data_IF_315372412986
#
_entry.id   IF_315372412986
#
_cell.length_a   1.000
_cell.length_b   1.000
_cell.length_c   1.000
_cell.angle_alpha   90.00
_cell.angle_beta   90.00
_cell.angle_gamma   90.00
#
_symmetry.space_group_name_H-M   'P 1'
#
loop_
_entity.id
_entity.type
_entity.pdbx_description
1 polymer ?
#
# COMPACT_ATOMS: atom_id res chain seq x y z
N UNK A 1 4.59 -5.99 62.62
CA UNK A 1 5.22 -5.16 61.38
C UNK A 1 5.70 -5.98 60.09
N UNK A 2 5.16 -6.25 58.88
CA UNK A 2 5.37 -7.16 57.97
C UNK A 2 4.78 -5.44 56.91
N UNK A 3 5.89 -5.59 56.36
CA UNK A 3 6.25 -4.45 55.01
C UNK A 3 5.79 -5.30 53.69
N UNK A 4 4.54 -5.31 53.24
CA UNK A 4 4.03 -6.28 51.81
C UNK A 4 5.19 -5.10 50.91
N UNK A 5 5.85 -5.94 50.42
CA UNK A 5 6.31 -6.05 48.84
C UNK A 5 5.20 -5.85 47.90
N UNK A 6 5.37 -5.04 47.32
CA UNK A 6 4.10 -5.00 46.06
C UNK A 6 4.86 -4.96 45.16
N UNK A 7 5.19 -6.42 44.88
CA UNK A 7 6.08 -6.50 43.43
C UNK A 7 5.30 -6.02 42.61
N UNK A 8 5.73 -4.56 41.90
CA UNK A 8 5.42 -4.35 40.53
C UNK A 8 5.16 -5.40 39.25
N UNK A 9 4.35 -6.08 39.24
CA UNK A 9 4.32 -7.14 38.06
C UNK A 9 4.02 -6.45 36.89
N UNK A 10 5.26 -5.92 36.32
CA UNK A 10 4.99 -4.98 34.83
C UNK A 10 4.36 -6.54 33.80
N UNK A 11 3.21 -6.11 33.82
CA UNK A 11 2.82 -7.41 32.89
C UNK A 11 3.07 -6.96 31.01
N UNK A 12 4.30 -7.53 30.86
CA UNK A 12 4.88 -7.17 29.24
C UNK A 12 3.86 -7.41 28.67
N UNK A 13 3.05 -6.41 27.38
CA UNK A 13 1.84 -7.06 26.92
C UNK A 13 2.33 -7.84 26.07
N UNK A 14 2.09 -9.22 25.99
CA UNK A 14 2.23 -10.07 24.85
C UNK A 14 1.72 -9.22 23.55
N UNK A 15 2.53 -9.11 22.54
CA UNK A 15 2.06 -8.56 21.35
C UNK A 15 1.97 -9.89 20.68
N UNK A 16 0.65 -9.39 19.78
CA UNK A 16 0.28 -10.77 19.36
C UNK A 16 0.27 -10.87 17.45
N UNK A 17 1.15 -11.91 17.23
CA UNK A 17 1.21 -12.10 15.57
C UNK A 17 -0.06 -11.59 14.56
N UNK A 18 0.02 -11.11 13.52
CA UNK A 18 -0.66 -10.82 12.92
C UNK A 18 -0.70 -12.28 11.68
N UNK A 19 -2.06 -13.02 12.05
CA UNK A 19 -2.05 -14.03 10.80
C UNK A 19 -2.03 -13.69 9.73
N UNK A 20 -1.40 -14.33 8.63
CA UNK A 20 -1.60 -14.44 7.56
C UNK A 20 -2.83 -14.53 6.73
N UNK A 21 -3.89 -13.63 6.53
CA UNK A 21 -5.27 -14.31 5.34
C UNK A 21 -5.60 -14.65 4.19
N UNK A 22 -4.40 -14.40 3.53
CA UNK A 22 -4.15 -14.54 2.05
C UNK A 22 -2.79 -14.28 1.74
N UNK A 23 -2.42 -15.19 0.77
CA UNK A 23 -0.84 -14.98 0.21
C UNK A 23 -1.26 -14.92 -1.70
N UNK A 24 -1.20 -14.24 -2.64
CA UNK A 24 -1.72 -14.26 -3.62
C UNK A 24 -0.16 -13.46 -4.43
N UNK A 25 -0.19 -13.93 -6.19
CA UNK A 25 0.89 -13.22 -7.04
C UNK A 25 0.00 -12.23 -7.64
N UNK A 26 0.90 -10.88 -7.58
CA UNK A 26 -0.12 -10.13 -8.87
C UNK A 26 -0.18 -10.06 -9.70
N UNK A 27 -0.74 -10.05 -10.21
CA UNK A 27 -1.04 -10.31 -12.02
C UNK A 27 -1.04 -9.25 -13.29
N UNK A 28 -0.81 -10.06 -13.97
CA UNK A 28 -0.07 -9.14 -15.52
C UNK A 28 -1.30 -8.40 -16.33
N UNK A 29 -1.31 -6.96 -16.21
CA UNK A 29 -2.64 -5.94 -16.22
C UNK A 29 -1.78 -4.79 -17.38
N UNK A 30 -2.88 -4.45 -18.03
CA UNK A 30 -2.27 -3.86 -19.00
C UNK A 30 -3.59 -1.86 -18.91
N UNK A 31 -2.88 -1.26 -18.81
CA UNK A 31 -3.30 0.03 -18.26
C UNK A 31 -3.14 1.61 -19.15
N UNK A 32 -3.57 2.81 -18.99
CA UNK A 32 -3.86 3.90 -19.40
C UNK A 32 -3.28 3.58 -21.14
N UNK A 33 -2.52 3.77 -21.80
CA UNK A 33 -2.21 4.08 -23.40
C UNK A 33 -1.60 2.43 -23.72
N UNK A 34 -1.47 1.54 -22.80
CA UNK A 34 -0.68 0.51 -23.33
C UNK A 34 0.61 0.22 -22.37
N UNK A 35 0.19 0.70 -20.70
CA UNK A 35 1.35 -0.09 -20.18
C UNK A 35 1.44 -0.94 -19.44
N UNK A 36 2.24 -1.84 -19.25
CA UNK A 36 1.88 -3.32 -18.88
C UNK A 36 2.76 -3.43 -17.50
N UNK A 37 1.83 -3.63 -16.46
CA UNK A 37 2.05 -3.79 -15.20
C UNK A 37 1.23 -5.25 -14.27
N UNK A 38 1.56 -4.98 -13.18
CA UNK A 38 1.09 -5.56 -12.39
C UNK A 38 -0.08 -5.88 -11.28
N UNK A 39 -1.17 -5.71 -11.35
CA UNK A 39 -2.01 -5.61 -10.40
C UNK A 39 -2.23 -6.55 -8.92
N UNK A 40 -1.50 -5.89 -7.86
CA UNK A 40 -1.70 -6.97 -6.74
C UNK A 40 -3.22 -6.83 -6.10
N UNK A 41 -3.76 -5.71 -6.17
CA UNK A 41 -5.50 -6.11 -5.98
C UNK A 41 -6.01 -4.90 -6.70
N UNK A 42 -7.60 -4.52 -6.58
CA UNK A 42 -8.10 -3.76 -7.67
C UNK A 42 -10.02 -4.19 -7.54
N UNK A 43 -10.78 -4.07 -8.00
CA UNK A 43 -12.03 -4.13 -8.68
C UNK A 43 -12.15 -5.18 -7.67
N UNK A 44 -13.36 -5.49 -6.96
CA UNK A 44 -13.93 -7.05 -6.00
C UNK A 44 -12.94 -7.17 -4.87
N UNK A 45 -12.02 -5.98 -4.41
CA UNK A 45 -11.39 -6.86 -3.36
C UNK A 45 -11.73 -5.80 -2.37
N UNK A 46 -12.46 -4.67 -2.19
CA UNK A 46 -12.33 -3.17 -1.94
C UNK A 46 -12.67 -3.01 0.11
N UNK A 47 -13.66 -4.05 0.22
CA UNK A 47 -14.12 -4.91 1.64
C UNK A 47 -12.37 -5.50 2.32
N UNK A 48 -11.34 -6.13 1.96
CA UNK A 48 -10.26 -6.96 2.24
C UNK A 48 -9.22 -5.89 2.50
N UNK A 49 -9.42 -4.50 1.57
CA UNK A 49 -8.23 -3.81 1.79
C UNK A 49 -9.04 -2.46 1.73
N UNK A 50 -9.58 -1.76 2.50
CA UNK A 50 -10.63 -0.95 2.92
C UNK A 50 -9.13 -0.65 4.03
N UNK A 51 -8.56 1.41 3.69
CA UNK A 51 -8.95 1.86 3.03
C UNK A 51 -8.70 2.01 1.40
N UNK A 52 -7.45 1.11 1.46
CA UNK A 52 -7.50 1.25 -0.30
C UNK A 52 -7.98 0.34 -0.85
N UNK A 53 -7.92 0.66 -2.23
CA UNK A 53 -8.60 0.46 -3.29
C UNK A 53 -7.60 -0.47 -4.60
N UNK A 54 -6.63 -0.12 -4.51
CA UNK A 54 -5.94 -0.57 -5.93
C UNK A 54 -4.09 -0.56 -5.21
N UNK A 55 -3.52 -1.19 -5.59
CA UNK A 55 -2.22 -1.43 -5.85
C UNK A 55 -1.82 -2.32 -6.94
N UNK A 56 -0.77 -1.15 -8.03
CA UNK A 56 -0.24 -1.83 -9.33
C UNK A 56 1.12 -1.71 -9.09
N UNK A 57 2.10 -2.64 -9.37
CA UNK A 57 3.25 -2.42 -9.61
C UNK A 57 3.82 -2.10 -10.99
N UNK A 58 4.07 -1.49 -11.29
CA UNK A 58 4.92 -0.66 -12.78
C UNK A 58 6.04 -1.27 -13.20
N UNK A 59 6.72 -1.89 -12.16
CA UNK A 59 8.30 -2.01 -12.26
C UNK A 59 8.49 -3.07 -13.72
N UNK A 60 9.05 -2.38 -14.80
CA UNK A 60 9.45 -2.65 -15.89
C UNK A 60 10.80 -2.50 -16.61
N UNK A 61 11.69 -3.17 -17.45
CA UNK A 61 12.78 -2.98 -17.91
C UNK A 61 12.53 -2.68 -19.51
N UNK A 62 11.43 -2.73 -20.20
CA UNK A 62 11.45 -2.76 -21.76
C UNK A 62 10.44 -1.58 -21.72
N UNK A 63 11.03 -0.48 -22.18
CA UNK A 63 10.68 1.00 -22.85
C UNK A 63 9.55 0.75 -23.40
N UNK A 64 9.17 -0.28 -24.43
CA UNK A 64 8.31 0.09 -25.34
C UNK A 64 6.56 -0.80 -24.73
N UNK A 65 6.71 -1.12 -23.59
CA UNK A 65 5.70 -1.45 -22.59
C UNK A 65 5.23 -1.02 -21.69
N UNK A 66 5.78 0.65 -21.65
CA UNK A 66 5.18 1.67 -20.61
C UNK A 66 5.88 3.06 -21.30
N UNK A 67 6.04 3.30 -22.08
CA UNK A 67 6.41 4.76 -22.97
C UNK A 67 5.16 5.45 -22.95
N UNK A 68 3.85 4.40 -23.61
CA UNK A 68 2.86 5.01 -23.81
C UNK A 68 1.91 5.66 -23.02
N UNK A 69 2.53 5.45 -21.44
CA UNK A 69 1.97 6.01 -20.26
C UNK A 69 0.81 6.68 -19.99
N UNK A 70 0.08 7.21 -18.94
CA UNK A 70 -1.71 7.33 -19.07
C UNK A 70 -1.43 8.73 -19.31
N UNK A 71 -2.56 9.01 -20.53
CA UNK A 71 -2.58 10.17 -21.53
C UNK A 71 -3.48 10.99 -20.48
N UNK A 72 -3.84 12.25 -20.49
CA UNK A 72 -5.01 12.99 -19.54
C UNK A 72 -6.33 11.91 -19.74
N UNK A 73 -6.46 11.77 -18.08
CA UNK A 73 -7.36 11.00 -17.65
C UNK A 73 -8.39 11.58 -16.30
N UNK A 74 -9.25 11.00 -15.82
CA UNK A 74 -9.98 12.15 -14.78
C UNK A 74 -9.72 11.15 -13.70
N UNK A 75 -9.93 11.98 -12.54
CA UNK A 75 -9.96 11.34 -11.09
C UNK A 75 -11.36 11.87 -10.05
N UNK A 76 -11.94 10.98 -9.32
CA UNK A 76 -12.71 11.43 -8.32
C UNK A 76 -12.85 10.75 -7.32
N UNK A 77 -12.86 11.18 -6.25
CA UNK A 77 -12.99 10.47 -4.85
C UNK A 77 -12.05 9.72 -4.19
N UNK A 78 -11.24 9.69 -4.86
CA UNK A 78 -9.73 8.92 -3.92
C UNK A 78 -8.43 9.85 -3.77
N UNK A 79 -8.06 9.21 -3.29
CA UNK A 79 -6.05 9.37 -3.62
C UNK A 79 -5.39 8.89 -3.89
N UNK A 80 -4.60 9.29 -5.45
CA UNK A 80 -2.97 8.26 -5.76
C UNK A 80 -2.17 8.57 -5.19
N UNK A 81 -1.44 7.56 -4.79
CA UNK A 81 0.05 7.73 -4.28
C UNK A 81 1.01 6.82 -5.24
N UNK A 82 1.93 7.86 -6.29
CA UNK A 82 2.87 7.26 -6.80
C UNK A 82 4.45 7.44 -6.38
N UNK A 83 5.00 6.06 -5.74
CA UNK A 83 6.16 6.05 -5.44
C UNK A 83 6.95 5.17 -6.14
N UNK A 84 8.19 6.20 -7.14
CA UNK A 84 8.88 6.02 -8.07
C UNK A 84 10.38 5.21 -7.11
N UNK A 85 10.92 4.15 -7.75
CA UNK A 85 11.98 3.44 -7.30
C UNK A 85 13.42 3.57 -8.56
N UNK A 86 13.01 3.75 -9.65
CA UNK A 86 14.34 3.97 -10.89
C UNK A 86 13.31 4.18 -12.03
N UNK A 87 13.91 5.21 -12.74
CA UNK A 87 13.39 6.49 -13.70
C UNK A 87 12.81 7.18 -13.55
N UNK A 88 11.56 8.04 -14.10
CA UNK A 88 11.06 8.67 -13.64
C UNK A 88 9.65 9.63 -14.24
N UNK A 89 8.20 9.54 -13.64
CA UNK A 89 7.49 9.97 -13.80
C UNK A 89 7.10 11.87 -14.23
N UNK A 90 6.91 12.16 -15.32
CA UNK A 90 6.53 13.38 -15.60
C UNK A 90 5.12 13.39 -16.03
N UNK A 91 4.53 14.47 -15.07
CA UNK A 91 3.06 14.56 -14.61
C UNK A 91 2.15 16.21 -15.09
N UNK A 92 1.38 16.41 -15.33
CA UNK A 92 0.94 17.61 -15.86
C UNK A 92 -0.88 17.81 -15.30
N UNK A 93 -1.44 18.83 -14.97
CA UNK A 93 -2.62 18.32 -14.34
C UNK A 93 -3.66 19.67 -15.21
N UNK A 94 -5.29 19.51 -14.89
CA UNK A 94 -6.01 20.22 -14.67
C UNK A 94 -5.97 22.04 -14.86
N UNK A 95 -4.89 21.91 -13.58
CA UNK A 95 -5.11 23.04 -12.68
C UNK A 95 -3.45 24.04 -12.93
N UNK A 96 -3.09 23.44 -14.10
CA UNK A 96 -1.92 23.99 -14.64
C UNK A 96 -0.88 23.47 -13.74
N UNK A 97 -0.37 22.65 -12.67
CA UNK A 97 0.26 21.87 -12.43
C UNK A 97 0.93 21.10 -13.57
N UNK A 98 2.41 20.92 -13.04
CA UNK A 98 3.53 19.68 -13.95
C UNK A 98 4.52 19.85 -13.02
N UNK A 99 5.22 18.63 -13.13
CA UNK A 99 6.41 18.35 -12.17
C UNK A 99 6.63 17.01 -13.06
N UNK A 100 7.98 16.36 -12.13
CA UNK A 100 8.77 14.99 -12.36
C UNK A 100 9.25 14.31 -11.25
N UNK A 101 8.90 13.09 -10.94
CA UNK A 101 9.02 12.18 -9.51
C UNK A 101 9.80 11.52 -10.49
N UNK A 102 11.22 11.34 -9.65
CA UNK A 102 12.14 10.85 -10.00
C UNK A 102 12.29 9.62 -9.16
N UNK A 103 13.22 8.79 -9.02
CA UNK A 103 13.52 7.83 -8.28
C UNK A 103 13.64 8.48 -6.88
N UNK A 104 13.41 7.16 -5.77
CA UNK A 104 12.92 7.81 -4.33
C UNK A 104 11.82 8.73 -3.96
N UNK A 105 11.53 9.72 -4.92
CA UNK A 105 10.28 10.78 -4.57
C UNK A 105 9.16 9.70 -4.70
N UNK A 106 7.95 10.77 -3.86
CA UNK A 106 6.64 10.46 -3.69
C UNK A 106 5.80 11.13 -3.82
N UNK A 107 4.86 11.00 -5.01
CA UNK A 107 3.51 12.22 -5.14
C UNK A 107 2.19 11.29 -4.42
N UNK A 108 1.87 12.60 -3.60
CA UNK A 108 0.43 12.14 -2.93
C UNK A 108 -0.12 12.90 -3.78
N UNK A 109 -1.38 12.41 -4.49
CA UNK A 109 -2.51 13.12 -4.86
C UNK A 109 -3.82 13.32 -4.14
N UNK A 110 -4.38 14.03 -3.94
CA UNK A 110 -6.05 14.18 -3.74
C UNK A 110 -6.58 14.27 -4.38
N UNK A 111 -7.37 13.46 -5.08
CA UNK A 111 -8.03 13.46 -6.37
C UNK A 111 -9.57 15.00 -6.10
N UNK A 112 -10.16 14.32 -5.23
CA UNK A 112 -10.93 14.68 -4.32
C UNK A 112 -12.42 15.61 -5.50
N UNK A 113 -12.81 16.26 -5.12
CA UNK A 113 -13.97 16.92 -6.33
C UNK A 113 -13.58 16.18 -7.15
N UNK A 114 -12.90 16.65 -8.26
CA UNK A 114 -12.11 15.66 -9.41
C UNK A 114 -11.06 16.58 -9.78
N UNK A 115 -10.85 16.14 -10.92
CA UNK A 115 -8.90 16.40 -11.28
C UNK A 115 -8.81 15.83 -12.51
N UNK A 116 -8.11 16.34 -13.69
CA UNK A 116 -8.07 15.74 -15.12
C UNK A 116 -6.60 15.63 -15.00
N UNK A 117 -5.72 14.68 -15.43
CA UNK A 117 -3.96 14.68 -15.07
C UNK A 117 -3.65 13.95 -15.98
N UNK A 118 -2.60 13.86 -16.30
CA UNK A 118 -1.59 12.92 -17.18
C UNK A 118 -0.29 12.36 -16.63
N UNK A 119 0.26 11.36 -16.44
CA UNK A 119 1.21 10.72 -16.48
C UNK A 119 2.81 9.93 -17.04
N UNK A 120 3.41 10.15 -17.75
CA UNK A 120 4.42 9.98 -18.72
C UNK A 120 5.62 9.08 -18.28
N UNK A 121 5.58 8.33 -18.02
CA UNK A 121 6.79 7.43 -17.52
C UNK A 121 7.86 7.46 -18.40
N UNK A 122 9.46 7.52 -18.10
CA UNK A 122 10.08 7.97 -18.57
C UNK A 122 11.70 6.90 -17.66
N UNK A 123 12.18 5.97 -18.05
CA UNK A 123 13.75 5.08 -17.89
C UNK A 123 14.29 5.57 -17.58
N UNK A 124 15.34 5.33 -16.48
CA UNK A 124 16.32 5.48 -16.07
C UNK A 124 17.19 5.36 -17.37
N UNK A 125 18.65 5.56 -17.28
CA UNK A 125 19.56 5.12 -18.03
C UNK A 125 19.65 3.86 -19.08
N UNK A 126 19.27 2.90 -18.57
CA UNK A 126 19.03 1.38 -18.41
C UNK A 126 17.88 1.16 -18.85
N UNK A 127 16.59 2.07 -19.11
CA UNK A 127 15.82 1.58 -19.70
C UNK A 127 14.55 0.88 -18.42
N UNK A 128 14.77 1.29 -17.20
CA UNK A 128 13.68 1.12 -15.72
C UNK A 128 13.42 1.75 -15.41
N UNK A 129 12.36 1.49 -15.60
CA UNK A 129 10.50 2.12 -14.91
C UNK A 129 10.21 1.31 -13.88
N UNK A 130 10.51 1.81 -12.79
CA UNK A 130 10.03 1.24 -11.34
C UNK A 130 9.08 1.89 -10.33
N UNK A 131 8.43 1.67 -9.99
CA UNK A 131 7.20 2.23 -8.86
C UNK A 131 6.05 1.46 -8.48
N UNK A 132 5.63 2.09 -8.02
CA UNK A 132 4.20 1.51 -7.53
C UNK A 132 2.63 2.70 -7.55
N UNK A 133 1.89 2.34 -7.90
CA UNK A 133 0.59 3.40 -7.63
C UNK A 133 0.01 2.47 -6.95
N UNK A 134 -0.68 2.99 -5.76
CA UNK A 134 -1.58 3.07 -4.62
C UNK A 134 -2.31 3.59 -4.57
N UNK A 135 -4.07 3.50 -4.78
CA UNK A 135 -5.52 3.93 -4.36
C UNK A 135 -5.71 3.91 -3.31
N UNK A 136 -5.97 5.08 -2.08
CA UNK A 136 -6.39 5.06 -1.04
C UNK A 136 -8.14 5.68 -1.63
N UNK A 137 -9.07 5.50 -0.66
CA UNK A 137 -10.91 5.85 -0.63
C UNK A 137 -10.58 7.30 0.25
N UNK A 138 -11.36 8.19 -0.27
CA UNK A 138 -11.51 9.18 0.79
C UNK A 138 -12.98 8.72 1.14
N UNK A 139 -13.11 9.44 2.52
CA UNK A 139 -14.45 9.19 3.18
C UNK A 139 -15.76 9.75 2.74
N UNK A 140 -16.84 9.31 2.64
CA UNK A 140 -17.95 10.07 1.73
C UNK A 140 -17.74 11.76 2.33
N UNK A 141 -17.44 12.61 3.32
CA UNK A 141 -17.63 13.36 3.66
C UNK A 141 -16.54 14.49 3.04
N UNK A 142 -15.36 13.81 2.89
CA UNK A 142 -14.18 14.00 1.70
C UNK A 142 -13.95 13.89 0.39
N UNK A 143 -15.01 13.54 0.05
CA UNK A 143 -15.14 12.99 -1.25
C UNK A 143 -15.30 14.20 -2.39
N UNK A 144 -15.64 15.19 -1.71
CA UNK A 144 -15.61 16.57 -3.03
C UNK A 144 -15.07 17.73 -2.20
N UNK A 145 -13.69 17.37 -1.26
CA UNK A 145 -12.81 18.00 -1.26
C UNK A 145 -12.24 18.61 -2.39
N UNK A 146 -11.69 19.75 -2.60
CA UNK A 146 -10.72 20.41 -3.55
C UNK A 146 -9.44 19.80 -3.61
N UNK A 147 -9.16 19.35 -4.95
CA UNK A 147 -8.08 18.24 -5.77
C UNK A 147 -6.62 19.18 -4.89
N UNK A 148 -5.31 18.50 -3.82
CA UNK A 148 -4.43 18.53 -3.97
C UNK A 148 -3.46 17.80 -4.08
N UNK A 149 -1.89 18.39 -3.93
CA UNK A 149 -0.72 17.43 -4.02
C UNK A 149 0.13 17.69 -2.92
N UNK A 150 0.43 16.49 -2.51
CA UNK A 150 2.06 16.76 -1.63
C UNK A 150 2.78 16.03 -2.14
N UNK A 151 3.82 16.38 -2.67
CA UNK A 151 5.17 15.86 -3.39
C UNK A 151 6.22 15.97 -2.24
N UNK A 152 7.15 14.73 -2.29
CA UNK A 152 8.46 14.55 -1.08
C UNK A 152 8.94 14.06 -2.18
N UNK A 153 10.47 15.02 -1.95
CA UNK A 153 11.39 14.49 -2.84
C UNK A 153 11.98 13.25 -1.75
N UNK A 154 13.42 12.48 -2.21
CA UNK A 154 13.57 11.78 -1.51
C UNK A 154 14.63 11.59 -0.17
N UNK A 155 15.10 12.74 -0.53
CA UNK A 155 15.92 13.48 0.66
C UNK A 155 15.19 13.62 2.06
N UNK A 156 13.60 13.96 1.40
CA UNK A 156 12.89 14.58 2.63
C UNK A 156 11.79 13.09 3.60
N UNK A 157 11.94 12.04 2.95
CA UNK A 157 11.91 10.71 2.82
C UNK A 157 12.59 10.31 4.30
N UNK A 158 12.09 9.85 5.40
CA UNK A 158 12.69 9.63 6.61
C UNK A 158 13.26 8.23 6.82
N UNK A 159 13.94 8.03 6.74
CA UNK A 159 15.50 6.62 6.81
C UNK A 159 15.84 5.79 8.39
N UNK A 160 15.26 5.41 8.72
CA UNK A 160 15.78 4.38 9.82
C UNK A 160 16.16 3.21 9.55
N UNK A 161 17.24 3.01 9.94
CA UNK A 161 18.18 1.50 10.45
C UNK A 161 18.05 1.13 11.87
N UNK A 162 17.93 -0.15 12.24
CA UNK A 162 17.99 -0.52 13.45
C UNK A 162 18.74 -1.26 13.83
N UNK A 163 18.93 -1.74 15.15
CA UNK A 163 20.27 -2.48 15.45
C UNK A 163 20.63 -3.69 14.97
N UNK A 164 19.79 -4.46 14.17
CA UNK A 164 19.96 -5.05 13.19
C UNK A 164 20.03 -5.26 11.74
N UNK A 165 20.21 -3.87 11.35
CA UNK A 165 20.30 -3.79 10.26
C UNK A 165 19.46 -3.61 9.15
N UNK A 166 17.78 -3.80 9.81
CA UNK A 166 16.78 -3.53 8.95
C UNK A 166 16.85 -2.04 8.40
N UNK A 167 16.71 -1.99 7.63
CA UNK A 167 16.16 -0.65 7.13
C UNK A 167 14.65 -0.19 6.67
N UNK A 168 14.22 0.82 6.98
CA UNK A 168 12.37 1.29 6.46
C UNK A 168 12.90 2.90 5.99
N UNK A 169 12.18 3.09 5.04
CA UNK A 169 11.68 4.75 4.42
C UNK A 169 10.62 4.41 4.79
N UNK A 170 10.29 5.93 5.50
CA UNK A 170 8.71 6.08 6.02
C UNK A 170 8.21 7.28 4.63
N UNK A 171 7.23 6.78 4.46
CA UNK A 171 6.48 7.35 3.23
C UNK A 171 5.70 8.84 4.20
N UNK A 172 4.38 7.47 4.31
CA UNK A 172 3.52 7.88 5.56
C UNK A 172 3.19 7.53 6.29
N UNK A 173 2.88 7.78 7.33
CA UNK A 173 1.73 7.57 8.69
C UNK A 173 3.16 7.81 9.67
N UNK A 174 3.36 7.78 10.90
CA UNK A 174 4.22 7.56 12.34
C UNK A 174 5.03 6.21 12.54
N UNK A 175 6.46 5.76 12.31
CA UNK A 175 6.49 4.46 12.57
C UNK A 175 7.76 4.80 13.50
N UNK A 176 8.60 3.36 14.13
CA UNK A 176 9.44 3.68 15.26
C UNK A 176 9.97 5.03 15.79
N UNK A 177 9.22 6.01 16.34
CA UNK A 177 9.38 7.46 16.57
C UNK A 177 9.68 8.55 15.68
N UNK A 178 9.48 8.20 14.50
CA UNK A 178 9.56 9.31 13.23
C UNK A 178 8.34 9.05 12.77
N UNK A 179 8.02 10.22 11.98
CA UNK A 179 7.01 10.59 11.39
C UNK A 179 7.33 11.00 9.87
N UNK A 180 6.58 10.14 9.28
CA UNK A 180 7.06 10.60 7.56
C UNK A 180 6.26 11.71 6.91
N UNK A 181 6.29 12.49 6.18
CA UNK A 181 6.49 13.77 5.29
C UNK A 181 4.89 14.64 4.98
N UNK A 182 4.10 12.95 4.32
CA UNK A 182 3.01 13.44 4.07
C UNK A 182 1.93 13.51 4.92
N UNK A 183 0.94 14.14 5.24
CA UNK A 183 0.14 14.89 6.12
C UNK A 183 -1.34 14.85 5.64
N UNK A 184 -1.90 14.95 6.81
CA UNK A 184 -3.45 15.00 6.04
C UNK A 184 -4.30 14.07 5.38
N UNK A 185 -4.12 12.94 5.60
CA UNK A 185 -4.69 11.81 5.06
C UNK A 185 -5.72 11.29 5.94
N UNK A 186 -7.27 10.90 4.84
CA UNK A 186 -8.15 10.67 5.72
C UNK A 186 -8.13 9.40 6.87
N UNK A 187 -6.96 8.35 6.08
CA UNK A 187 -7.39 6.80 6.10
C UNK A 187 -6.38 7.31 7.55
N UNK A 188 -5.89 7.93 7.54
CA UNK A 188 -4.35 7.82 8.64
C UNK A 188 -3.79 6.27 8.43
N UNK A 189 -3.01 6.56 7.12
CA UNK A 189 -2.42 5.44 6.83
C UNK A 189 -0.70 5.34 7.34
N UNK A 190 -0.33 4.16 7.20
CA UNK A 190 1.39 3.94 7.61
C UNK A 190 1.72 3.17 6.23
N UNK A 191 2.60 3.90 5.28
CA UNK A 191 3.01 3.63 4.28
C UNK A 191 4.36 3.75 4.37
N UNK A 192 5.19 2.19 4.49
CA UNK A 192 6.81 2.12 4.53
C UNK A 192 7.69 0.93 3.34
N UNK A 193 8.27 1.40 3.30
CA UNK A 193 9.52 0.63 2.23
C UNK A 193 10.46 -0.28 3.41
N UNK A 194 10.39 -1.76 3.61
CA UNK A 194 11.36 -2.63 4.78
C UNK A 194 12.10 -3.39 3.73
N UNK A 195 13.69 -3.27 3.72
CA UNK A 195 14.46 -3.86 4.22
C UNK A 195 15.09 -4.70 5.03
N UNK A 196 14.81 -6.41 4.97
CA UNK A 196 15.30 -7.07 6.23
C UNK A 196 16.66 -8.19 5.49
N UNK A 197 17.44 -7.65 6.15
CA UNK A 197 18.57 -8.27 6.08
C UNK A 197 18.63 -10.26 5.68
N UNK A 198 19.81 -11.10 4.60
CA UNK A 198 19.51 -12.17 5.05
C UNK A 198 19.35 -12.66 5.99
N UNK A 199 18.69 -13.58 6.17
CA UNK A 199 18.37 -15.09 7.23
C UNK A 199 17.89 -14.16 8.71
N UNK A 200 17.46 -12.67 8.56
CA UNK A 200 17.36 -12.23 9.35
C UNK A 200 15.80 -12.00 9.85
N UNK A 201 14.42 -11.85 11.28
CA UNK A 201 13.47 -12.15 11.84
C UNK A 201 13.49 -10.61 12.65
N UNK A 202 12.44 -10.19 11.91
CA UNK A 202 11.94 -8.48 12.13
C UNK A 202 10.33 -9.01 12.30
N UNK A 203 10.10 -8.10 13.62
CA UNK A 203 8.92 -7.57 13.69
C UNK A 203 8.20 -6.11 13.82
N UNK A 204 7.21 -6.52 12.54
CA UNK A 204 6.71 -4.72 12.58
C UNK A 204 5.54 -4.14 13.61
N UNK A 205 5.56 -3.26 14.39
CA UNK A 205 4.46 -2.89 14.48
C UNK A 205 3.65 -2.21 13.43
N UNK A 206 2.14 -2.90 14.03
CA UNK A 206 0.27 -2.03 13.58
C UNK A 206 -0.24 -2.47 14.56
N UNK A 207 -0.96 -1.15 14.38
CA UNK A 207 -2.01 -1.11 15.63
C UNK A 207 -3.02 -1.90 14.58
N UNK A 208 -3.72 -2.69 16.06
CA UNK A 208 -4.37 -3.62 15.40
C UNK A 208 -6.02 -3.48 15.01
N UNK A 209 -6.40 -2.04 14.63
CA UNK A 209 -7.50 -1.64 14.71
C UNK A 209 -7.34 -1.44 13.06
N UNK A 210 -5.99 -1.73 11.95
CA UNK A 210 -6.06 -1.07 10.73
C UNK A 210 -6.08 -2.34 10.45
N UNK A 211 -6.48 -2.19 8.98
CA UNK A 211 -6.29 -3.13 7.56
C UNK A 211 -5.01 -3.49 7.58
N UNK A 212 -3.89 -3.96 6.93
CA UNK A 212 -2.48 -4.00 6.71
C UNK A 212 -2.37 -5.22 5.58
N UNK A 213 -1.30 -5.01 4.55
CA UNK A 213 -1.18 -5.51 3.85
C UNK A 213 0.57 -5.72 3.69
N UNK A 214 1.50 -6.46 3.18
CA UNK A 214 2.66 -6.50 2.38
C UNK A 214 2.92 -7.02 1.43
N UNK A 215 3.70 -5.81 0.11
CA UNK A 215 3.78 -6.30 -1.04
C UNK A 215 5.20 -6.66 -1.38
N UNK A 216 5.89 -7.55 -1.96
CA UNK A 216 7.39 -8.22 -1.54
C UNK A 216 7.72 -7.83 -3.04
N UNK A 217 8.68 -6.96 -3.48
CA UNK A 217 8.84 -6.73 -4.18
C UNK A 217 10.54 -6.72 -4.72
N UNK A 218 11.30 -7.71 -3.80
CA UNK A 218 12.81 -8.24 -4.07
C UNK A 218 12.86 -9.08 -2.93
N UNK A 219 13.91 -10.33 -3.24
CA UNK A 219 14.24 -11.40 -2.15
C UNK A 219 12.88 -11.95 -2.38
N UNK A 220 12.74 -12.58 -1.09
CA UNK A 220 12.06 -13.94 -0.13
C UNK A 220 12.05 -13.82 0.87
N UNK A 221 11.07 -14.64 1.55
CA UNK A 221 10.79 -14.68 2.82
C UNK A 221 9.38 -14.94 3.41
N UNK A 222 9.12 -15.57 4.70
CA UNK A 222 8.47 -16.03 5.41
C UNK A 222 7.37 -15.24 6.31
N UNK A 223 6.59 -15.19 6.19
CA UNK A 223 5.48 -14.35 7.08
C UNK A 223 5.30 -15.17 7.98
N UNK A 224 5.62 -15.20 9.70
CA UNK A 224 4.97 -15.52 10.55
C UNK A 224 3.61 -15.46 10.84
N UNK A 225 3.09 -17.16 10.49
CA UNK A 225 1.65 -16.55 11.35
C UNK A 225 1.89 -16.45 12.74
N UNK A 226 0.92 -15.83 13.40
CA UNK A 226 0.32 -16.26 15.44
C UNK A 226 0.11 -17.82 14.76
N UNK A 227 0.33 -18.22 15.66
CA UNK A 227 0.07 -19.77 16.18
C UNK A 227 -1.35 -20.18 15.85
N UNK A 228 -1.48 -20.77 14.77
CA UNK A 228 -2.72 -20.91 13.76
C UNK A 228 -3.49 -21.50 14.94
N UNK A 229 -4.95 -21.82 14.50
CA UNK A 229 -5.34 -22.43 15.47
C UNK A 229 -5.11 -24.02 15.16
N UNK A 230 -4.77 -25.55 15.81
CA UNK A 230 -4.39 -26.39 15.76
C UNK A 230 -5.50 -26.83 14.98
N UNK A 231 -5.94 -27.16 14.04
CA UNK A 231 -6.81 -27.67 13.41
C UNK A 231 -7.15 -28.71 14.77
N UNK A 232 -8.45 -29.05 14.95
CA UNK A 232 -9.02 -29.80 15.86
C UNK A 232 -9.87 -30.81 14.97
N UNK A 233 -10.00 -31.90 15.06
CA UNK A 233 -10.93 -32.67 14.19
C UNK A 233 -12.17 -32.80 14.79
N UNK A 234 -13.20 -32.44 13.84
CA UNK A 234 -14.49 -32.64 14.07
C UNK A 234 -14.94 -33.74 13.16
N UNK A 235 -16.23 -34.44 13.68
CA UNK A 235 -16.87 -35.46 13.38
C UNK A 235 -17.87 -34.53 11.78
N UNK A 236 -17.42 -34.85 10.69
CA UNK A 236 -18.47 -34.97 9.90
C UNK A 236 -17.62 -32.91 9.14
N UNK A 237 -16.20 -33.06 9.11
CA UNK A 237 -15.73 -32.11 8.37
C UNK A 237 -14.56 -32.25 8.06
N UNK A 238 -13.84 -32.35 6.63
CA UNK A 238 -12.62 -32.64 6.60
C UNK A 238 -12.26 -31.32 6.79
N UNK A 239 -10.29 -31.95 6.82
CA UNK A 239 -9.38 -31.74 7.34
C UNK A 239 -9.09 -29.95 6.87
N UNK A 240 -9.06 -29.03 7.54
CA UNK A 240 -8.94 -27.62 7.30
C UNK A 240 -7.35 -28.17 7.13
N UNK A 241 -6.92 -28.08 5.66
CA UNK A 241 -5.23 -27.71 5.15
C UNK A 241 -5.34 -26.76 5.83
N UNK A 242 -4.08 -26.22 7.07
CA UNK A 242 -4.02 -24.93 6.88
C UNK A 242 -2.72 -25.05 5.75
N UNK A 243 -2.76 -24.85 4.93
CA UNK A 243 -1.49 -24.50 4.06
C UNK A 243 -0.12 -24.14 4.94
N UNK A 244 0.71 -24.57 5.14
CA UNK A 244 1.36 -24.04 5.39
C UNK A 244 2.14 -22.68 5.26
N UNK A 245 2.19 -21.57 5.73
CA UNK A 245 2.73 -20.69 5.09
C UNK A 245 3.45 -20.41 4.02
N UNK A 246 3.10 -20.19 2.76
CA UNK A 246 4.15 -20.86 1.36
C UNK A 246 5.05 -19.43 1.93
N UNK A 247 6.51 -19.65 1.11
CA UNK A 247 7.39 -18.31 1.40
C UNK A 247 6.64 -17.11 0.13
N UNK A 248 7.06 -16.23 0.08
CA UNK A 248 6.43 -15.53 -0.29
C UNK A 248 8.06 -14.26 -0.90
N UNK A 249 7.94 -14.30 -2.36
CA UNK A 249 8.91 -13.48 -3.13
C UNK A 249 8.72 -12.21 -3.96
N UNK A 250 9.28 -12.25 -4.67
CA UNK A 250 9.24 -11.25 -5.81
C UNK A 250 7.37 -11.07 -6.41
N UNK A 251 6.65 -9.93 -6.39
CA UNK A 251 5.35 -9.58 -6.49
C UNK A 251 4.34 -10.60 -5.91
N UNK A 252 4.47 -11.01 -4.16
CA UNK A 252 3.84 -11.66 -3.64
C UNK A 252 2.60 -10.36 -3.01
N UNK A 253 1.75 -10.73 -2.92
CA UNK A 253 1.10 -9.89 -1.54
C UNK A 253 -0.02 -10.43 -0.56
N UNK A 254 0.53 -10.16 0.75
CA UNK A 254 0.09 -10.87 1.95
C UNK A 254 -0.75 -9.63 2.50
N UNK A 255 -1.88 -10.39 2.63
CA UNK A 255 -3.03 -10.20 3.80
C UNK A 255 -2.94 -10.41 4.89
N UNK A 256 -3.06 -9.28 5.37
CA UNK A 256 -2.98 -9.80 7.37
C UNK A 256 -4.39 -9.67 8.12
N UNK A 257 -4.52 -10.43 8.97
CA UNK A 257 -5.88 -10.15 9.66
C UNK A 257 -5.48 -9.54 11.05
N UNK A 258 -6.29 -9.45 11.91
CA UNK A 258 -5.77 -8.41 13.28
C UNK A 258 -4.70 -9.42 14.11
N UNK A 259 -3.83 -8.15 14.66
CA UNK A 259 -3.06 -8.18 15.54
C UNK A 259 -1.92 -6.90 15.50
N UNK A 260 -0.87 -7.19 17.00
CA UNK A 260 -0.32 -6.09 17.28
C UNK A 260 1.21 -5.68 15.97
N UNK A 261 1.41 -6.84 15.28
CA UNK A 261 3.08 -6.81 14.65
C UNK A 261 3.18 -8.07 13.81
N UNK A 262 3.42 -7.39 12.69
CA UNK A 262 3.48 -8.33 11.53
C UNK A 262 5.27 -9.28 11.96
N UNK A 263 5.21 -10.11 11.42
CA UNK A 263 6.74 -10.82 11.44
C UNK A 263 7.12 -11.30 10.48
N UNK A 264 8.29 -11.27 9.76
CA UNK A 264 8.71 -11.41 8.83
C UNK A 264 10.42 -12.25 8.99
N UNK A 265 10.35 -13.50 8.61
CA UNK A 265 11.49 -14.71 8.32
C UNK A 265 12.25 -14.08 6.72
N UNK A 266 13.12 -13.16 6.85
CA UNK A 266 14.02 -13.13 5.57
C UNK A 266 14.48 -14.39 5.41
N UNK A 267 14.88 -14.78 4.03
CA UNK A 267 15.50 -15.76 2.64
C UNK A 267 16.81 -15.32 3.17
N UNK A 268 17.37 -16.42 2.35
CA UNK A 268 18.88 -16.37 2.08
C UNK A 268 19.53 -14.84 1.36
N UNK A 269 18.69 -14.06 0.66
CA UNK A 269 19.19 -12.98 -0.76
C UNK A 269 18.47 -12.23 0.69
N UNK A 270 17.85 -12.07 1.52
CA UNK A 270 17.27 -10.88 2.31
C UNK A 270 15.73 -11.08 2.01
N UNK A 271 14.71 -10.00 2.08
CA UNK A 271 13.69 -9.16 1.79
C UNK A 271 13.07 -7.94 1.70
N UNK A 272 12.81 -7.48 0.71
CA UNK A 272 12.20 -6.08 0.56
C UNK A 272 10.53 -5.86 -0.08
N UNK A 273 10.29 -4.80 0.94
CA UNK A 273 8.96 -5.00 0.80
C UNK A 273 7.95 -3.86 1.09
N UNK A 274 6.69 -3.15 0.55
CA UNK A 274 5.79 -2.66 1.04
C UNK A 274 4.98 -3.08 1.91
N UNK A 275 5.12 -2.28 3.44
CA UNK A 275 4.17 -2.52 4.46
C UNK A 275 3.24 -1.33 4.72
N UNK A 276 1.91 -1.63 4.39
CA UNK A 276 0.66 -0.67 4.20
C UNK A 276 -0.40 -0.84 4.67
N UNK A 277 -0.60 -0.10 5.83
CA UNK A 277 -1.71 -0.06 6.63
C UNK A 277 -2.33 1.28 6.55
N UNK A 278 -4.04 0.94 6.90
CA UNK A 278 -4.93 2.00 7.46
C UNK A 278 -6.00 1.51 8.26
N UNK A 279 -6.88 3.05 8.26
CA UNK A 279 -8.09 2.63 9.41
C UNK A 279 -9.07 2.46 8.11
N UNK A 280 -9.81 1.38 8.40
CA UNK A 280 -10.96 1.16 7.25
C UNK A 280 -12.15 1.82 7.53
N UNK A 281 -12.62 2.56 6.65
CA UNK A 281 -13.74 3.94 6.45
C UNK A 281 -14.53 2.97 6.76
N UNK A 282 -15.13 1.63 6.26
CA UNK A 282 -16.67 0.82 6.40
C UNK A 282 -17.52 1.51 5.88
N UNK A 283 -17.61 2.27 4.42
CA UNK A 283 -18.55 2.74 4.07
C UNK A 283 -18.28 2.49 2.33
N UNK A 284 -19.96 2.35 1.98
CA UNK A 284 -19.95 1.67 1.04
C UNK A 284 -19.13 2.21 -0.22
N UNK A 285 -19.06 1.53 -1.38
CA UNK A 285 -18.15 2.23 -2.62
C UNK A 285 -18.88 1.46 -3.67
N UNK A 286 -19.55 2.62 -4.70
CA UNK A 286 -19.52 2.62 -5.78
C UNK A 286 -18.52 2.99 -7.22
N UNK A 287 -17.53 2.01 -7.43
CA UNK A 287 -16.39 2.29 -8.67
C UNK A 287 -16.83 2.22 -9.67
N UNK A 288 -16.45 2.75 -10.47
CA UNK A 288 -16.26 2.74 -12.06
C UNK A 288 -15.06 3.60 -12.80
N UNK A 289 -14.24 2.67 -13.09
CA UNK A 289 -12.95 3.31 -13.79
C UNK A 289 -12.27 4.25 -12.67
N UNK A 290 -11.80 5.56 -12.82
CA UNK A 290 -10.97 6.11 -12.38
C UNK A 290 -11.80 7.02 -11.45
N UNK A 291 -13.17 7.15 -10.90
CA UNK A 291 -14.34 7.48 -10.18
C UNK A 291 -14.64 6.68 -9.10
N UNK A 292 -14.76 7.04 -7.82
CA UNK A 292 -15.14 6.23 -6.46
C UNK A 292 -15.77 7.21 -5.40
N UNK A 293 -17.30 6.96 -5.88
CA UNK A 293 -17.89 7.50 -4.86
C UNK A 293 -18.35 6.75 -3.88
N UNK A 294 -19.73 7.07 -3.29
CA UNK A 294 -20.03 6.31 -2.00
C UNK A 294 -21.57 5.37 -2.73
N UNK A 295 -22.40 6.10 -3.93
CA UNK A 295 -23.50 5.55 -4.58
C UNK A 295 -23.26 5.72 -6.04
N UNK A 296 -24.15 4.50 -6.34
CA UNK A 296 -24.93 4.37 -7.51
C UNK A 296 -25.13 5.87 -8.61
N UNK A 297 -25.71 6.56 -7.87
CA UNK A 297 -26.47 7.96 -8.04
C UNK A 297 -25.46 9.30 -8.37
N UNK A 298 -24.42 9.06 -7.47
CA UNK A 298 -23.31 10.23 -7.33
C UNK A 298 -22.46 9.27 -8.00
N UNK A 299 -22.14 8.41 -8.43
CA UNK A 299 -21.21 7.81 -9.60
C UNK A 299 -21.55 8.51 -10.99
N UNK A 300 -23.31 8.12 -11.56
CA UNK A 300 -23.78 9.01 -12.57
C UNK A 300 -23.62 10.24 -12.29
N UNK A 301 -23.97 11.00 -11.40
CA UNK A 301 -23.52 12.72 -11.26
C UNK A 301 -22.13 12.66 -11.66
N UNK A 302 -21.09 12.01 -11.00
CA UNK A 302 -19.58 12.48 -11.79
C UNK A 302 -19.43 12.45 -12.83
N UNK A 303 -19.93 11.30 -13.44
CA UNK A 303 -20.07 10.74 -14.97
C UNK A 303 -20.40 11.67 -16.31
N UNK A 304 -21.90 12.43 -15.94
CA UNK A 304 -22.41 13.47 -15.92
C UNK A 304 -22.13 14.86 -16.23
N UNK A 305 -21.12 15.02 -15.40
CA UNK A 305 -20.44 16.80 -15.10
C UNK A 305 -18.79 16.39 -15.36
N UNK A 306 -18.73 15.01 -16.21
CA UNK A 306 -17.40 15.07 -16.48
C UNK A 306 -17.73 15.36 -17.85
N UNK A 307 -18.79 14.53 -18.44
CA UNK A 307 -19.31 14.69 -19.78
C UNK A 307 -19.08 16.66 -20.22
N UNK A 308 -19.87 17.01 -19.38
CA UNK A 308 -20.26 18.46 -19.47
C UNK A 308 -19.27 19.45 -18.87
N UNK A 309 -17.85 19.20 -18.61
CA UNK A 309 -16.91 19.96 -18.33
C UNK A 309 -17.02 20.77 -16.89
N UNK A 310 -17.83 20.24 -16.03
CA UNK A 310 -18.20 21.26 -15.58
C UNK A 310 -17.96 20.46 -13.11
#
# INVERSE_FOLDING_TARGET
LFAADCANIYLEAIMSIRPVKKLIKSKPTMEGAGVHLRRAFGFGNTSDYDPFLLLDDFRNDVPEDYLAGFPWHPHRGIETITYVLAGTVEHGDSMGNRGAIAAGDVQWMTAGSGIIHQEMPKGDPTGRMHGFQLWANLPSALKMTPPRYQEVKSEEVPQITDDDGTHVRLVCGSFWGKKGPVEGIAADPVYIDVSVAPGQRKSLPVETTRHAFAYVFAGSGKFCNASGPLAVPTEGVGWLETVPPSEADNRSLILFDSGDEVTVQAGDDGIRFLLVSGKPLQEPVAWYGPIVMNTQEQLRQAFTELEKGT
#
